data_IF_366770742794
#
_entry.id   IF_366770742794
#
_cell.length_a   1.000
_cell.length_b   1.000
_cell.length_c   1.000
_cell.angle_alpha   90.00
_cell.angle_beta   90.00
_cell.angle_gamma   90.00
#
_symmetry.space_group_name_H-M   'P 1'
#
loop_
_entity.id
_entity.type
_entity.pdbx_description
1 polymer ?
#
# COMPACT_ATOMS: atom_id res chain seq x y z
N UNK A 1 -14.68 -7.16 1.06
CA UNK A 1 -14.12 -5.93 1.50
C UNK A 1 -13.20 -6.16 3.48
N UNK A 2 -12.09 -6.19 2.68
CA UNK A 2 -11.27 -6.41 3.79
C UNK A 2 -10.73 -4.94 4.76
N UNK A 3 -11.68 -4.51 5.17
CA UNK A 3 -11.57 -3.14 6.29
C UNK A 3 -10.30 -3.79 7.40
N UNK A 4 -9.27 -2.96 7.37
CA UNK A 4 -8.16 -3.15 8.09
C UNK A 4 -8.37 -2.21 9.60
N UNK A 5 -8.75 -3.02 10.62
CA UNK A 5 -8.95 -2.24 11.76
C UNK A 5 -7.58 -1.93 12.53
N UNK A 6 -7.61 -0.75 12.37
CA UNK A 6 -6.24 0.54 12.60
C UNK A 6 -6.83 0.68 14.13
N UNK A 7 -5.92 -0.14 14.88
CA UNK A 7 -6.14 -0.69 16.38
C UNK A 7 -5.12 0.72 17.30
N UNK A 8 -5.86 1.64 17.04
CA UNK A 8 -5.01 3.06 18.34
C UNK A 8 -4.99 2.59 19.57
N UNK A 9 -4.00 2.54 20.07
CA UNK A 9 -3.31 2.48 21.61
C UNK A 9 -4.48 3.38 22.47
N UNK A 10 -5.46 3.95 22.31
CA UNK A 10 -6.22 5.35 22.84
C UNK A 10 -6.35 4.72 23.78
N UNK A 11 -6.09 5.26 24.93
CA UNK A 11 -6.32 3.99 26.36
C UNK A 11 -7.59 3.96 27.04
N UNK A 12 -8.75 3.97 26.62
CA UNK A 12 -10.12 3.89 27.06
C UNK A 12 -11.22 2.84 26.70
N UNK A 13 -9.78 1.56 27.26
CA UNK A 13 -10.49 0.25 28.14
C UNK A 13 -11.96 -0.12 27.01
N UNK A 14 -11.13 -0.11 25.68
CA UNK A 14 -11.90 -0.52 24.60
C UNK A 14 -12.47 -2.19 25.24
N UNK A 15 -13.80 -2.67 25.42
CA UNK A 15 -14.04 -4.24 26.00
C UNK A 15 -13.92 -4.89 24.32
N UNK A 16 -13.70 -4.89 23.63
CA UNK A 16 -13.33 -5.48 22.91
C UNK A 16 -11.95 -5.84 22.79
N UNK A 17 -11.04 -5.07 23.21
CA UNK A 17 -9.62 -5.41 23.67
C UNK A 17 -9.39 -6.16 25.05
N UNK A 18 -10.31 -6.27 25.52
CA UNK A 18 -10.33 -6.67 27.11
C UNK A 18 -10.75 -8.17 26.88
N UNK A 19 -11.83 -8.78 25.98
CA UNK A 19 -12.38 -9.94 25.82
C UNK A 19 -11.11 -10.74 24.49
N UNK A 20 -10.33 -10.16 23.99
CA UNK A 20 -9.03 -10.69 23.02
C UNK A 20 -8.03 -11.57 23.84
N UNK A 21 -7.83 -12.90 23.58
CA UNK A 21 -7.06 -13.28 23.66
C UNK A 21 -5.42 -13.08 24.25
N UNK A 22 -4.47 -13.48 25.22
CA UNK A 22 -3.28 -12.59 25.31
C UNK A 22 -2.53 -12.40 24.17
N UNK A 23 -2.57 -13.82 23.57
CA UNK A 23 -1.76 -14.00 22.16
C UNK A 23 -2.44 -13.31 21.03
N UNK A 24 -3.13 -12.67 20.78
CA UNK A 24 -3.87 -11.81 20.19
C UNK A 24 -3.37 -10.49 20.07
N UNK A 25 -3.43 -10.01 21.29
CA UNK A 25 -3.02 -8.72 21.95
C UNK A 25 -1.35 -8.42 22.20
N UNK A 26 -0.77 -9.28 21.89
CA UNK A 26 1.00 -9.26 21.83
C UNK A 26 1.11 -8.81 20.68
N UNK A 27 0.22 -8.30 19.34
CA UNK A 27 0.28 -7.55 18.45
C UNK A 27 1.60 -8.35 17.52
N UNK A 28 1.69 -9.24 16.90
CA UNK A 28 2.60 -9.79 15.86
C UNK A 28 3.33 -8.48 15.21
N UNK A 29 4.73 -8.94 15.30
CA UNK A 29 5.55 -8.24 14.44
C UNK A 29 5.31 -7.22 13.36
N UNK A 30 5.44 -6.22 13.49
CA UNK A 30 4.75 -5.55 11.87
C UNK A 30 5.19 -5.92 10.83
N UNK A 31 4.22 -7.05 9.88
CA UNK A 31 4.46 -6.97 8.94
C UNK A 31 5.02 -5.59 7.64
N UNK A 32 6.32 -5.21 7.76
CA UNK A 32 6.86 -4.42 7.12
C UNK A 32 6.19 -4.22 5.58
N UNK A 33 5.62 -3.00 5.25
CA UNK A 33 5.06 -3.05 3.78
C UNK A 33 6.51 -3.08 2.69
N UNK A 34 6.10 -4.16 2.36
CA UNK A 34 6.83 -5.23 1.29
C UNK A 34 7.04 -3.52 0.02
N UNK A 35 8.34 -2.75 0.66
CA UNK A 35 8.91 -1.57 -0.34
C UNK A 35 8.69 -2.45 -1.97
N UNK A 36 7.85 -1.45 -2.61
CA UNK A 36 7.86 -2.07 -4.23
C UNK A 36 9.15 -1.82 -4.80
N UNK A 37 9.92 -2.76 -5.24
CA UNK A 37 11.28 -2.78 -5.86
C UNK A 37 11.03 -2.32 -7.00
N UNK A 38 11.12 -1.02 -7.49
CA UNK A 38 10.89 -0.45 -8.88
C UNK A 38 11.20 -1.69 -9.38
N UNK A 39 11.31 -2.20 -10.61
CA UNK A 39 12.34 -2.77 -11.58
C UNK A 39 12.67 -1.91 -12.34
N UNK A 40 13.80 -2.26 -13.22
CA UNK A 40 14.35 -1.73 -14.82
C UNK A 40 13.00 -1.79 -15.60
N UNK A 41 12.63 -3.46 -15.37
CA UNK A 41 11.44 -3.69 -16.43
C UNK A 41 10.39 -2.32 -16.09
N UNK A 42 9.88 -2.37 -14.29
CA UNK A 42 8.77 -1.19 -15.03
C UNK A 42 8.57 -0.32 -15.37
N UNK A 43 10.48 0.59 -15.02
CA UNK A 43 10.59 1.86 -15.85
C UNK A 43 10.45 1.26 -17.00
N UNK A 44 11.16 0.51 -17.91
CA UNK A 44 10.61 0.39 -19.87
C UNK A 44 9.32 0.54 -19.78
N UNK A 45 8.65 -0.22 -19.10
CA UNK A 45 7.34 -0.36 -19.58
C UNK A 45 6.60 1.22 -19.13
N UNK A 46 7.23 1.69 -18.37
CA UNK A 46 6.50 3.21 -18.27
C UNK A 46 7.31 4.23 -19.13
N UNK A 47 8.31 4.29 -19.58
CA UNK A 47 8.87 5.24 -20.47
C UNK A 47 8.44 4.99 -22.36
N UNK A 48 8.17 3.46 -22.19
CA UNK A 48 7.13 3.31 -23.32
C UNK A 48 5.83 4.04 -23.55
N UNK A 49 5.18 3.27 -22.62
CA UNK A 49 3.83 4.24 -22.56
C UNK A 49 3.64 5.99 -22.38
N UNK A 50 4.67 6.29 -21.93
CA UNK A 50 4.88 7.75 -22.23
C UNK A 50 5.46 8.56 -23.33
N UNK A 51 6.42 7.69 -23.57
CA UNK A 51 6.69 8.06 -25.42
C UNK A 51 5.14 8.09 -26.14
N UNK A 52 4.82 6.73 -25.94
CA UNK A 52 4.02 6.10 -27.19
C UNK A 52 2.95 7.74 -26.96
N UNK A 53 2.01 8.35 -25.65
CA UNK A 53 1.45 9.34 -25.50
C UNK A 53 2.30 10.36 -26.09
N UNK A 54 3.24 10.67 -25.69
CA UNK A 54 3.87 12.08 -25.79
C UNK A 54 3.84 12.25 -27.75
N UNK A 55 4.34 11.05 -28.17
CA UNK A 55 4.83 11.41 -29.75
C UNK A 55 2.68 11.68 -30.28
N UNK A 56 2.36 10.94 -29.85
CA UNK A 56 0.77 10.59 -30.36
C UNK A 56 -0.01 12.15 -30.32
N UNK A 57 0.36 12.89 -28.69
CA UNK A 57 -0.17 14.25 -28.53
C UNK A 57 0.58 15.14 -29.32
N UNK A 58 2.18 15.00 -29.56
CA UNK A 58 2.59 16.30 -30.79
C UNK A 58 2.27 15.84 -31.54
N UNK A 59 1.85 14.74 -32.50
CA UNK A 59 1.39 14.28 -33.50
C UNK A 59 0.08 14.86 -34.22
N UNK A 60 -0.74 15.01 -33.23
CA UNK A 60 -1.91 15.59 -33.06
C UNK A 60 -1.82 17.36 -33.45
N UNK A 61 -0.98 17.95 -32.90
CA UNK A 61 -0.62 18.89 -32.90
C UNK A 61 -0.15 19.53 -33.54
N UNK A 62 0.65 18.69 -34.27
CA UNK A 62 1.68 19.24 -35.72
C UNK A 62 0.57 19.54 -36.75
#
# INVERSE_FOLDING_TARGET
MRRSLVLTDDAARHPFLASLPPHVRRGGEPVRARRARLTLHDLRDFLAAYSACFVAVSLFIA
#
